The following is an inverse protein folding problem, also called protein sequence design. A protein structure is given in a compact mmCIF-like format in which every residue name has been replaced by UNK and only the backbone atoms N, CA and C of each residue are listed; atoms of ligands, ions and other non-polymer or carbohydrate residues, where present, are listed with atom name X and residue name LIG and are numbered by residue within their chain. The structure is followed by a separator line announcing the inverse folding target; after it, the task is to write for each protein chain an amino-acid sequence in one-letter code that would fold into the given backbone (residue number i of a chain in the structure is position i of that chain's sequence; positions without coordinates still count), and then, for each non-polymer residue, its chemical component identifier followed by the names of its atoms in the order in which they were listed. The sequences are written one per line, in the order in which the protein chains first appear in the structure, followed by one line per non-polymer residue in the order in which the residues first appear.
data_IF_367680114781
#
_entry.id   IF_367680114781
#
_cell.length_a   1.000
_cell.length_b   1.000
_cell.length_c   1.000
_cell.angle_alpha   90.00
_cell.angle_beta   90.00
_cell.angle_gamma   90.00
#
_symmetry.space_group_name_H-M   'P 1'
#
loop_
_entity.id
_entity.type
_entity.pdbx_description
1 polymer ?
#
# COMPACT_ATOMS: atom_id res chain seq x y z
N UNK A 1 -11.00 18.22 13.02
CA UNK A 1 -9.86 17.40 12.21
C UNK A 1 -10.54 16.13 11.02
N UNK A 2 -10.43 16.05 10.19
CA UNK A 2 -10.60 15.60 9.15
C UNK A 2 -9.51 13.87 9.24
N UNK A 3 -10.58 13.26 9.28
CA UNK A 3 -9.54 11.62 9.42
C UNK A 3 -8.20 11.79 8.94
N UNK A 4 -7.13 11.11 9.30
CA UNK A 4 -5.88 10.85 8.55
C UNK A 4 -6.45 10.00 7.55
N UNK A 5 -5.60 10.23 5.83
CA UNK A 5 -6.04 9.35 4.90
C UNK A 5 -4.98 8.41 4.90
N UNK A 6 -5.67 7.04 4.30
CA UNK A 6 -4.85 5.43 4.66
C UNK A 6 -4.05 5.25 3.07
N UNK A 7 -3.00 4.96 3.04
CA UNK A 7 -2.95 4.07 1.71
C UNK A 7 -2.07 2.54 2.16
N UNK A 8 -2.73 1.53 1.44
CA UNK A 8 -2.54 0.40 2.26
C UNK A 8 -1.50 -0.04 1.20
N UNK A 9 -0.72 -1.61 1.35
CA UNK A 9 0.59 -1.43 0.09
C UNK A 9 0.49 -3.35 0.82
N UNK A 10 0.68 -4.02 -0.21
CA UNK A 10 1.43 -5.28 0.65
C UNK A 10 2.60 -5.54 1.10
N UNK A 11 2.50 -6.33 2.25
CA UNK A 11 3.98 -6.62 2.82
C UNK A 11 3.91 -5.73 4.40
N UNK A 12 5.10 -6.07 4.76
CA UNK A 12 5.59 -5.36 5.63
C UNK A 12 5.79 -4.31 6.55
N UNK A 13 5.91 -3.15 7.70
CA UNK A 13 6.66 -2.06 7.57
C UNK A 13 7.89 -2.05 7.69
N UNK A 14 8.26 -1.65 6.53
CA UNK A 14 9.71 -1.26 5.88
C UNK A 14 10.16 -2.07 4.80
N UNK A 15 9.21 -2.51 3.97
CA UNK A 15 9.16 -3.23 2.68
C UNK A 15 8.91 -1.66 1.54
N UNK A 16 9.78 -1.79 0.89
CA UNK A 16 9.98 -1.18 0.05
C UNK A 16 8.90 -0.36 -0.76
N UNK A 17 7.48 -0.68 -0.68
CA UNK A 17 5.98 -0.49 -0.88
C UNK A 17 5.71 0.35 0.17
N UNK A 18 6.18 0.19 1.63
CA UNK A 18 6.05 0.65 2.65
C UNK A 18 6.75 2.36 2.50
N UNK A 19 8.20 2.37 2.21
CA UNK A 19 8.65 3.54 1.75
C UNK A 19 8.30 4.43 0.43
N UNK A 20 8.18 3.74 -0.22
CA UNK A 20 7.31 4.56 -1.46
C UNK A 20 5.79 5.19 -0.99
N UNK A 21 5.47 4.51 -0.13
CA UNK A 21 3.61 4.85 0.70
C UNK A 21 4.41 6.09 1.12
N UNK A 22 5.17 6.13 2.21
CA UNK A 22 6.02 6.91 2.77
C UNK A 22 6.27 8.52 2.21
N UNK A 23 7.03 8.05 0.95
CA UNK A 23 7.82 8.93 0.15
C UNK A 23 7.19 10.24 -0.27
N UNK A 24 5.57 9.00 -1.37
CA UNK A 24 4.87 9.37 -2.50
C UNK A 24 3.65 10.26 -1.72
N UNK A 25 3.05 9.91 -0.37
CA UNK A 25 1.83 10.20 0.39
C UNK A 25 2.41 10.25 2.07
N UNK A 26 3.69 11.60 2.10
CA UNK A 26 3.51 11.70 3.71
C UNK A 26 2.45 12.26 4.54
N UNK A 27 1.51 12.36 4.07
CA UNK A 27 0.34 12.87 4.86
C UNK A 27 -0.97 11.38 5.43
N UNK A 28 -0.26 10.79 4.60
CA UNK A 28 -0.69 9.64 4.86
C UNK A 28 -0.25 8.05 5.77
N UNK A 29 -1.65 7.80 6.16
CA UNK A 29 -1.33 6.64 7.23
C UNK A 29 -0.99 5.26 6.49
N UNK A 30 0.32 4.75 6.39
CA UNK A 30 0.80 3.64 5.42
C UNK A 30 0.34 2.24 5.95
N UNK A 31 -0.70 1.30 5.34
CA UNK A 31 -1.40 0.49 6.11
C UNK A 31 -0.69 -1.03 5.57
N UNK A 32 0.07 -1.72 5.97
CA UNK A 32 0.16 -2.81 6.21
C UNK A 32 -0.77 -4.09 5.52
N UNK A 33 -0.90 -4.54 4.34
CA UNK A 33 -1.81 -5.94 4.16
C UNK A 33 -0.93 -7.10 4.24
N UNK A 34 -1.33 -8.52 4.57
CA UNK A 34 -0.71 -9.57 3.75
C UNK A 34 -0.67 -9.68 2.61
N UNK A 35 -1.90 -9.46 1.43
CA UNK A 35 -1.75 -10.54 0.47
C UNK A 35 -1.98 -8.69 -0.13
N UNK A 36 -2.10 -8.91 -1.67
CA UNK A 36 -3.12 -7.70 -2.77
C UNK A 36 -4.11 -7.75 -2.48
N UNK A 37 -4.78 -8.75 -2.70
CA UNK A 37 -6.25 -9.29 -2.64
C UNK A 37 -6.25 -8.05 -1.61
N UNK A 38 -5.87 -8.50 -0.09
CA UNK A 38 -6.32 -7.45 0.77
C UNK A 38 -6.07 -5.86 0.95
N UNK A 39 -4.86 -5.76 0.25
CA UNK A 39 -4.80 -4.64 -0.53
C UNK A 39 -6.04 -3.52 -1.31
N UNK A 40 -6.17 -4.40 -2.30
CA UNK A 40 -7.42 -4.44 -3.35
C UNK A 40 -8.78 -4.33 -2.34
N UNK A 41 -9.13 -4.89 -1.41
CA UNK A 41 -9.98 -5.55 -0.74
C UNK A 41 -10.09 -3.74 0.28
N UNK A 42 -9.52 -3.66 0.48
CA UNK A 42 -9.44 -2.61 1.86
C UNK A 42 -9.89 -0.89 1.07
N UNK A 43 -9.41 -0.90 -0.49
CA UNK A 43 -9.29 0.12 -1.45
C UNK A 43 -10.72 -0.53 -1.86
N UNK A 44 -11.68 -1.31 -2.18
CA UNK A 44 -12.69 -1.48 -2.77
C UNK A 44 -14.00 -1.37 -1.63
N UNK A 45 -13.64 -1.35 -0.23
CA UNK A 45 -14.48 -1.63 0.86
C UNK A 45 -14.53 -0.42 1.88
N UNK A 46 -13.56 0.62 1.07
CA UNK A 46 -13.58 2.63 1.21
C UNK A 46 -13.27 2.24 2.91
N UNK A 47 -12.35 1.25 3.39
CA UNK A 47 -11.41 0.87 4.50
C UNK A 47 -10.19 1.94 4.57
N UNK A 48 -9.55 1.90 2.77
CA UNK A 48 -8.79 2.66 2.45
C UNK A 48 -8.74 3.72 1.01
N UNK A 49 -7.82 4.91 1.69
CA UNK A 49 -8.30 6.15 0.12
C UNK A 49 -7.21 5.50 -0.89
N UNK A 50 -6.35 4.76 -0.93
CA UNK A 50 -5.25 4.70 -1.91
C UNK A 50 -4.49 3.44 -1.56
N UNK A 51 -4.14 2.83 -2.78
CA UNK A 51 -3.09 1.45 -2.70
C UNK A 51 -1.59 1.72 -3.66
N UNK A 52 -0.66 1.39 -2.06
CA UNK A 52 0.57 1.31 -3.19
C UNK A 52 1.12 -0.30 -3.74
N UNK A 53 0.79 -0.52 -5.04
CA UNK A 53 0.85 -1.94 -5.59
C UNK A 53 2.38 -1.87 -6.77
N UNK A 54 3.41 -2.28 -6.05
CA UNK A 54 4.23 -2.44 -7.10
C UNK A 54 4.13 -3.45 -8.23
N UNK A 55 4.35 -2.87 -9.59
CA UNK A 55 4.17 -3.91 -10.83
C UNK A 55 5.47 -4.48 -11.28
N UNK A 56 6.09 -4.02 -10.93
CA UNK A 56 7.87 -4.72 -11.64
C UNK A 56 9.04 -4.58 -10.04
N UNK A 57 9.34 -5.56 -10.00
CA UNK A 57 10.07 -5.52 -8.77
C UNK A 57 11.06 -6.01 -9.64
N UNK A 58 12.81 -5.60 -9.28
CA UNK A 58 13.92 -6.16 -10.11
C UNK A 58 14.44 -7.14 -9.13
N UNK A 59 13.81 -7.56 -8.22
CA UNK A 59 14.80 -8.33 -7.46
C UNK A 59 13.53 -9.51 -7.46
N UNK A 60 12.63 -9.76 -7.58
CA UNK A 60 11.25 -10.56 -7.61
C UNK A 60 10.73 -11.02 -8.41
N UNK A 61 10.58 -10.12 -9.84
CA UNK A 61 10.15 -10.22 -10.84
C UNK A 61 8.69 -9.47 -10.54
N UNK A 62 7.77 -9.31 -11.95
CA UNK A 62 6.26 -9.38 -12.18
C UNK A 62 5.52 -9.33 -11.10
N UNK A 63 5.11 -8.00 -9.64
CA UNK A 63 4.68 -8.84 -8.99
C UNK A 63 3.15 -9.14 -8.30
N UNK A 64 2.51 -8.08 -9.50
CA UNK A 64 0.94 -7.95 -9.45
C UNK A 64 0.64 -8.94 -10.76
N UNK A 65 -0.30 -9.72 -10.74
CA UNK A 65 -1.01 -10.37 -11.45
C UNK A 65 -2.47 -10.65 -10.90
#
# INVERSE_FOLDING_TARGET
MAPIKKIVFQGEPGANSHLASREVFPDFEAVPCPTFEDAFSAITGGEADLGMIPIENSVAGRVAD
#
